data_IF_590717290824
#
_entry.id   IF_590717290824
#
_cell.length_a   1.000
_cell.length_b   1.000
_cell.length_c   1.000
_cell.angle_alpha   90.00
_cell.angle_beta   90.00
_cell.angle_gamma   90.00
#
_symmetry.space_group_name_H-M   'P 1'
#
loop_
_entity.id
_entity.type
_entity.pdbx_description
1 polymer ?
#
# COMPACT_ATOMS: atom_id res chain seq x y z
N UNK A 1 0.52 -17.28 3.97
CA UNK A 1 2.76 -16.80 3.84
C UNK A 1 3.37 -16.95 5.49
N UNK A 2 4.91 -17.33 4.95
CA UNK A 2 5.79 -18.04 6.10
C UNK A 2 6.18 -16.87 6.64
N UNK A 3 6.59 -16.91 7.51
CA UNK A 3 7.63 -15.90 8.35
C UNK A 3 8.97 -15.70 7.84
N UNK A 4 9.47 -17.01 7.40
CA UNK A 4 10.64 -16.64 6.58
C UNK A 4 10.39 -15.54 5.16
N UNK A 5 9.05 -15.90 4.63
CA UNK A 5 8.96 -14.90 3.16
C UNK A 5 8.80 -13.41 3.82
N UNK A 6 8.33 -13.27 5.08
CA UNK A 6 7.95 -11.80 5.51
C UNK A 6 9.32 -11.40 6.06
N UNK A 7 10.14 -12.40 6.75
CA UNK A 7 11.75 -11.92 6.73
C UNK A 7 12.38 -11.21 5.44
N UNK A 8 12.54 -12.12 4.71
CA UNK A 8 12.95 -12.02 3.34
C UNK A 8 12.67 -10.53 2.72
N UNK A 9 11.23 -10.20 2.29
CA UNK A 9 10.50 -9.03 2.19
C UNK A 9 10.96 -7.77 2.55
N UNK A 10 11.44 -8.02 4.14
CA UNK A 10 11.29 -7.02 5.27
C UNK A 10 13.13 -6.31 5.07
N UNK A 11 13.84 -7.69 4.88
CA UNK A 11 15.59 -7.45 4.37
C UNK A 11 15.18 -6.53 3.03
N UNK A 12 14.46 -6.94 2.01
CA UNK A 12 14.81 -6.25 0.78
C UNK A 12 14.13 -4.56 0.66
N UNK A 13 13.11 -4.67 1.85
CA UNK A 13 12.79 -3.21 2.12
C UNK A 13 13.56 -2.29 2.45
N UNK A 14 14.03 -3.13 3.86
CA UNK A 14 15.18 -2.44 4.56
C UNK A 14 16.49 -2.14 3.52
N UNK A 15 17.14 -2.95 2.77
CA UNK A 15 18.02 -2.53 1.63
C UNK A 15 17.89 -1.52 0.87
N UNK A 16 16.63 -1.51 0.36
CA UNK A 16 15.65 -0.88 -0.62
C UNK A 16 15.91 0.99 -0.28
N UNK A 17 15.77 0.93 1.54
CA UNK A 17 15.53 2.27 2.11
C UNK A 17 16.76 2.55 2.45
N UNK A 18 17.36 1.23 2.57
CA UNK A 18 19.19 2.29 3.19
C UNK A 18 19.77 2.42 1.36
N UNK A 19 19.49 1.96 0.26
CA UNK A 19 19.97 2.37 -0.77
C UNK A 19 19.39 4.28 -1.19
N UNK A 20 18.11 4.20 -0.98
CA UNK A 20 17.71 5.88 -1.36
C UNK A 20 17.76 6.41 -0.07
N UNK A 21 18.94 6.27 0.98
CA UNK A 21 19.20 7.41 1.86
C UNK A 21 17.85 7.80 2.93
N UNK A 22 16.95 6.76 2.87
CA UNK A 22 15.89 6.87 3.64
C UNK A 22 15.83 6.87 5.19
N UNK A 23 15.64 8.11 5.27
CA UNK A 23 15.96 7.19 7.31
C UNK A 23 14.04 6.86 8.28
N UNK A 24 15.00 5.43 8.72
CA UNK A 24 14.30 4.97 9.60
C UNK A 24 13.96 5.79 11.06
N UNK A 25 12.69 5.60 11.90
CA UNK A 25 12.73 5.78 13.31
C UNK A 25 13.56 4.46 13.79
N UNK A 26 14.62 5.30 15.19
CA UNK A 26 15.28 3.79 15.55
C UNK A 26 14.34 2.80 16.36
N UNK A 27 13.36 2.41 16.22
CA UNK A 27 12.56 1.19 16.15
C UNK A 27 11.20 1.01 15.39
N UNK A 28 11.53 0.86 14.35
CA UNK A 28 10.95 0.83 12.83
C UNK A 28 9.48 -0.03 13.49
N UNK A 29 8.10 -0.28 13.13
CA UNK A 29 7.61 -1.05 13.20
C UNK A 29 7.13 -1.20 12.06
N UNK A 30 7.03 -2.62 11.10
CA UNK A 30 7.28 -3.16 9.78
C UNK A 30 5.98 -4.43 10.35
N UNK A 31 5.18 -3.89 8.84
CA UNK A 31 4.37 -5.46 8.54
C UNK A 31 4.74 -5.73 7.13
N UNK A 32 4.37 -6.72 6.77
CA UNK A 32 4.50 -7.48 5.37
C UNK A 32 2.93 -8.40 5.33
N UNK A 33 2.65 -8.44 4.09
CA UNK A 33 1.54 -8.92 3.58
C UNK A 33 1.63 -9.75 2.54
N UNK A 34 0.73 -10.48 1.88
CA UNK A 34 0.36 -11.28 0.20
C UNK A 34 -0.91 -11.28 0.13
N UNK A 35 -1.61 -10.06 1.52
CA UNK A 35 -3.20 -9.80 1.43
C UNK A 35 -4.21 -11.54 1.32
N UNK A 36 -3.02 -12.47 2.15
CA UNK A 36 -3.78 -13.89 2.33
C UNK A 36 -3.66 -14.18 1.00
N UNK A 37 -3.47 -14.19 -0.34
CA UNK A 37 -3.72 -14.81 -1.62
C UNK A 37 -2.86 -16.18 -1.60
N UNK A 38 -1.84 -16.16 -1.15
CA UNK A 38 -0.34 -17.12 -1.13
C UNK A 38 0.24 -17.08 -2.24
N UNK A 39 0.60 -15.83 -2.38
CA UNK A 39 1.23 -15.78 -3.81
C UNK A 39 1.84 -14.23 -3.23
N UNK A 40 3.16 -13.96 -3.03
CA UNK A 40 3.80 -12.77 -2.35
C UNK A 40 4.92 -12.35 -3.76
N UNK A 41 4.98 -13.15 -4.58
CA UNK A 41 5.51 -12.74 -5.73
C UNK A 41 4.80 -12.08 -7.18
N UNK A 42 3.40 -11.89 -6.94
CA UNK A 42 2.48 -11.03 -7.09
C UNK A 42 1.65 -10.29 -6.79
N UNK A 43 1.49 -10.68 -5.45
CA UNK A 43 0.50 -9.48 -4.52
C UNK A 43 1.20 -9.33 -3.48
N UNK A 44 1.68 -8.17 -2.66
CA UNK A 44 2.14 -8.19 -1.44
C UNK A 44 2.69 -6.63 -1.09
N UNK A 45 2.86 -6.77 -0.29
CA UNK A 45 3.39 -5.19 0.56
C UNK A 45 4.13 -5.49 2.07
N UNK A 46 5.12 -4.50 1.57
CA UNK A 46 5.86 -4.20 3.09
C UNK A 46 5.57 -3.00 3.36
N UNK A 47 5.29 -2.54 4.98
CA UNK A 47 4.85 -1.37 5.30
C UNK A 47 5.95 -0.93 6.67
N UNK A 48 6.17 0.25 6.73
CA UNK A 48 7.02 0.60 7.73
C UNK A 48 5.92 1.72 8.21
N UNK A 49 5.00 1.99 9.65
CA UNK A 49 4.74 2.61 9.76
C UNK A 49 5.31 3.82 10.43
N UNK A 50 5.51 5.20 10.49
CA UNK A 50 6.06 6.25 10.58
C UNK A 50 5.27 7.21 11.56
N UNK A 51 4.29 6.88 11.88
CA UNK A 51 2.85 7.80 12.45
C UNK A 51 1.59 7.09 12.46
N UNK A 52 1.31 6.76 13.57
CA UNK A 52 -0.30 6.48 13.33
C UNK A 52 -0.93 7.69 14.84
N UNK A 53 -1.65 8.45 14.75
CA UNK A 53 -2.49 9.14 15.44
C UNK A 53 -3.89 9.75 15.28
N UNK A 54 -4.93 10.05 15.89
CA UNK A 54 -5.83 10.31 15.72
C UNK A 54 -6.47 11.09 14.43
N UNK A 55 -5.44 12.26 13.84
CA UNK A 55 -6.02 12.90 13.01
C UNK A 55 -5.27 12.47 11.54
N UNK A 56 -4.18 11.87 11.75
CA UNK A 56 -3.15 11.27 10.41
C UNK A 56 -2.76 9.92 10.68
N UNK A 57 -1.73 8.98 9.88
CA UNK A 57 -1.14 8.49 9.71
C UNK A 57 -0.25 8.71 8.70
N UNK A 58 1.11 8.74 8.71
CA UNK A 58 2.40 8.33 8.09
C UNK A 58 2.56 6.88 7.61
N UNK A 59 3.19 6.32 6.44
CA UNK A 59 3.45 5.02 6.29
C UNK A 59 4.58 5.22 5.05
N UNK A 60 5.96 4.43 5.58
CA UNK A 60 6.61 4.18 4.02
C UNK A 60 6.21 2.76 3.42
N UNK A 61 6.28 2.66 2.04
CA UNK A 61 5.66 1.18 1.11
C UNK A 61 7.17 0.68 0.67
N UNK A 62 7.10 -0.96 0.41
CA UNK A 62 7.90 -1.22 -0.10
C UNK A 62 7.22 -2.77 -1.09
N UNK A 63 7.21 -2.56 -2.39
CA UNK A 63 7.00 -3.89 -2.82
C UNK A 63 8.02 -4.39 -4.24
N UNK A 64 8.06 -5.32 -4.40
CA UNK A 64 9.07 -5.47 -5.61
C UNK A 64 8.00 -4.86 -6.97
N UNK A 65 8.90 -4.91 -7.83
CA UNK A 65 8.35 -4.55 -9.17
C UNK A 65 6.71 -5.69 -9.63
N UNK A 66 6.37 -5.18 -9.86
CA UNK A 66 4.96 -5.61 -10.56
C UNK A 66 4.31 -6.49 -9.46
N UNK A 67 4.40 -6.14 -8.43
CA UNK A 67 4.05 -6.79 -7.13
C UNK A 67 2.52 -6.06 -6.62
N UNK A 68 1.79 -6.18 -7.01
CA UNK A 68 0.18 -5.19 -7.07
C UNK A 68 0.01 -5.17 -5.30
N UNK A 69 -0.72 -4.15 -4.78
CA UNK A 69 -1.43 -3.82 -3.66
C UNK A 69 -3.03 -4.26 -4.89
N UNK A 70 -3.67 -4.77 -3.96
CA UNK A 70 -5.19 -5.68 -4.49
C UNK A 70 -6.21 -4.33 -4.86
N UNK A 71 -6.59 -4.43 -5.91
CA UNK A 71 -7.74 -3.28 -5.68
C UNK A 71 -8.66 -3.10 -4.36
N UNK A 72 -8.32 -1.69 -3.82
CA UNK A 72 -9.46 -1.42 -2.39
C UNK A 72 -10.05 -0.31 -2.82
N UNK A 73 -10.65 0.41 -1.78
CA UNK A 73 -11.46 1.48 -1.74
C UNK A 73 -11.07 1.29 0.15
N UNK A 74 -11.59 2.67 0.47
CA UNK A 74 -11.95 3.26 1.60
C UNK A 74 -13.21 3.90 2.10
N UNK A 75 -13.70 3.92 3.12
CA UNK A 75 -14.99 4.42 3.28
C UNK A 75 -14.99 6.22 4.24
N UNK A 76 -13.70 6.04 4.58
CA UNK A 76 -13.41 7.14 5.31
C UNK A 76 -12.19 7.94 5.35
N UNK A 77 -11.40 6.75 4.73
CA UNK A 77 -9.87 7.49 5.20
C UNK A 77 -9.81 8.71 3.84
N UNK A 78 -8.65 9.60 4.17
CA UNK A 78 -8.71 9.95 2.91
C UNK A 78 -6.93 10.00 2.91
N UNK A 79 -6.10 9.64 1.53
CA UNK A 79 -5.06 9.39 1.84
C UNK A 79 -4.28 9.89 0.39
N UNK A 80 -3.04 10.45 0.44
CA UNK A 80 -1.98 10.71 -0.50
C UNK A 80 -0.92 9.55 -0.62
N UNK A 81 -1.13 9.08 -2.02
CA UNK A 81 -0.22 7.93 -2.52
C UNK A 81 1.31 9.05 -2.97
N UNK A 82 2.39 8.45 -2.58
CA UNK A 82 3.21 9.63 -3.11
C UNK A 82 4.52 8.72 -3.56
N UNK A 83 4.76 8.64 -4.76
CA UNK A 83 6.09 8.20 -5.44
C UNK A 83 7.24 8.75 -4.68
N UNK A 84 8.08 8.34 -3.67
CA UNK A 84 9.07 8.52 -3.32
C UNK A 84 10.29 8.46 -3.64
N UNK A 85 10.42 7.60 -4.45
CA UNK A 85 11.89 6.63 -5.68
C UNK A 85 10.91 5.99 -6.63
N UNK A 86 11.91 5.23 -7.68
CA UNK A 86 11.72 4.62 -8.64
C UNK A 86 10.03 5.39 -9.55
N UNK A 87 9.32 4.39 -9.85
CA UNK A 87 8.31 4.75 -9.88
C UNK A 87 6.96 3.81 -9.56
N UNK A 88 5.69 4.62 -9.69
CA UNK A 88 4.65 3.92 -9.13
C UNK A 88 3.56 4.18 -10.03
N UNK A 89 3.08 2.39 -10.86
CA UNK A 89 2.25 2.76 -11.42
C UNK A 89 0.55 2.46 -10.62
N UNK A 90 -0.50 2.93 -10.98
CA UNK A 90 -1.60 3.50 -10.69
C UNK A 90 -2.60 3.05 -11.30
N UNK A 91 -3.80 2.52 -10.53
CA UNK A 91 -4.85 2.25 -11.58
C UNK A 91 -5.99 2.70 -10.79
N UNK A 92 -7.02 3.58 -11.36
CA UNK A 92 -8.34 4.11 -10.57
C UNK A 92 -9.60 3.69 -11.08
N UNK A 93 -10.16 3.45 -10.27
CA UNK A 93 -12.19 2.95 -10.32
C UNK A 93 -12.53 4.29 -9.78
N UNK A 94 -14.02 4.37 -10.58
CA UNK A 94 -15.18 4.97 -9.68
C UNK A 94 -16.14 3.76 -8.58
N UNK A 95 -16.01 2.96 -9.21
CA UNK A 95 -16.84 1.77 -8.42
C UNK A 95 -16.09 0.76 -8.48
N UNK A 96 -16.39 -0.47 -8.05
CA UNK A 96 -15.64 -1.73 -7.59
C UNK A 96 -15.59 -2.53 -9.00
N UNK A 97 -14.53 -2.27 -9.82
CA UNK A 97 -13.66 -3.16 -10.86
C UNK A 97 -14.80 -4.25 -11.02
N UNK A 98 -15.10 -5.51 -10.26
CA UNK A 98 -15.39 -6.97 -10.58
C UNK A 98 -16.99 -7.03 -10.07
N UNK A 99 -17.19 -5.70 -10.05
CA UNK A 99 -19.38 -5.90 -10.23
C UNK A 99 -19.52 -4.62 -11.06
N UNK A 100 -18.84 -3.56 -11.68
CA UNK A 100 -19.03 -2.57 -12.50
C UNK A 100 -17.68 -2.44 -13.13
N UNK A 101 -17.26 -2.99 -14.48
CA UNK A 101 -16.57 -2.89 -15.23
C UNK A 101 -16.14 -1.80 -15.71
N UNK A 102 -17.10 -0.94 -16.70
CA UNK A 102 -17.54 0.24 -16.99
C UNK A 102 -17.80 1.29 -16.21
N UNK A 103 -17.33 1.34 -15.22
CA UNK A 103 -17.52 2.66 -14.53
C UNK A 103 -16.96 3.90 -15.02
N UNK A 104 -18.05 5.22 -14.85
CA UNK A 104 -17.46 6.18 -15.39
C UNK A 104 -16.04 7.09 -15.22
N UNK A 105 -15.20 8.10 -15.35
CA UNK A 105 -14.08 8.34 -15.17
C UNK A 105 -14.21 8.68 -14.11
N UNK A 106 -12.78 9.15 -13.08
CA UNK A 106 -12.39 9.18 -11.70
C UNK A 106 -11.88 10.47 -11.72
N UNK A 107 -12.52 11.64 -10.91
CA UNK A 107 -11.65 12.88 -10.88
C UNK A 107 -10.82 12.45 -9.49
N UNK A 108 -9.61 13.12 -9.53
CA UNK A 108 -8.62 13.25 -8.69
C UNK A 108 -7.97 14.44 -8.56
N UNK A 109 -6.86 15.13 -7.45
CA UNK A 109 -5.90 15.80 -7.46
C UNK A 109 -4.83 15.04 -7.70
N UNK A 110 -3.98 15.02 -8.68
CA UNK A 110 -2.46 14.46 -8.76
C UNK A 110 -1.48 16.53 -8.50
N UNK A 111 -0.59 16.59 -7.44
CA UNK A 111 -0.32 17.02 -7.34
C UNK A 111 -1.07 18.60 -7.09
N UNK A 112 -1.55 18.39 -6.62
CA UNK A 112 -2.25 19.53 -5.97
C UNK A 112 -3.54 20.20 -7.26
N UNK A 113 -3.99 19.65 -8.62
CA UNK A 113 -4.46 19.98 -9.15
C UNK A 113 -5.28 19.06 -10.03
N UNK A 114 -6.61 19.11 -10.70
CA UNK A 114 -7.75 18.41 -10.85
C UNK A 114 -7.30 17.83 -11.94
N UNK A 115 -7.72 15.90 -11.60
CA UNK A 115 -7.40 15.52 -13.19
C UNK A 115 -8.61 14.59 -12.87
N UNK A 116 -8.67 14.07 -14.43
CA UNK A 116 -9.48 12.78 -14.65
C UNK A 116 -8.93 12.28 -15.75
N UNK A 117 -9.31 11.00 -15.01
CA UNK A 117 -8.72 9.57 -15.47
C UNK A 117 -9.60 8.36 -15.80
N UNK A 118 -9.58 7.96 -17.04
CA UNK A 118 -10.82 7.36 -17.44
C UNK A 118 -10.23 5.51 -16.13
N UNK A 119 -11.25 5.39 -16.34
CA UNK A 119 -12.18 3.91 -15.02
C UNK A 119 -11.14 2.81 -15.59
N UNK A 120 -9.92 2.21 -14.76
CA UNK A 120 -9.39 1.58 -15.51
C UNK A 120 -8.03 1.88 -16.44
N UNK A 121 -7.87 3.14 -16.93
CA UNK A 121 -6.70 3.28 -17.25
C UNK A 121 -5.55 3.50 -16.25
N UNK A 122 -4.01 2.80 -16.64
CA UNK A 122 -2.62 2.96 -15.14
C UNK A 122 -2.13 3.96 -16.15
N UNK A 123 -1.57 4.93 -14.77
CA UNK A 123 -0.75 5.66 -15.37
C UNK A 123 0.57 5.66 -14.53
N UNK A 124 1.37 6.62 -14.13
CA UNK A 124 2.68 6.28 -13.16
C UNK A 124 3.19 7.69 -12.87
N UNK A 125 3.16 7.70 -11.40
CA UNK A 125 3.70 8.91 -10.79
C UNK A 125 5.37 8.87 -10.61
N UNK A 126 5.88 9.76 -10.97
CA UNK A 126 7.13 9.60 -10.82
C UNK A 126 7.75 10.46 -9.37
N UNK A 127 9.10 10.21 -8.82
CA UNK A 127 9.34 10.64 -7.84
C UNK A 127 9.03 11.71 -7.17
N UNK A 128 8.95 12.09 -6.36
CA UNK A 128 7.62 13.61 -5.67
C UNK A 128 6.05 13.84 -6.15
N UNK A 129 5.85 13.12 -7.05
CA UNK A 129 4.70 13.16 -7.64
C UNK A 129 3.36 12.43 -6.35
N UNK A 130 2.69 13.23 -6.39
CA UNK A 130 1.38 12.39 -5.41
C UNK A 130 0.08 12.50 -5.58
N UNK A 131 -0.66 11.50 -5.56
CA UNK A 131 -2.39 11.23 -5.76
C UNK A 131 -3.40 11.59 -4.59
N UNK A 132 -4.00 12.37 -4.41
CA UNK A 132 -5.40 12.88 -3.55
C UNK A 132 -5.85 11.71 -3.62
N UNK A 133 -6.26 10.61 -2.86
CA UNK A 133 -7.55 9.55 -2.56
C UNK A 133 -8.56 10.10 -1.41
N UNK A 134 -9.63 10.19 -2.58
CA UNK A 134 -11.05 10.63 -1.60
C UNK A 134 -11.69 9.50 -1.22
N UNK A 135 -12.25 9.59 -0.10
CA UNK A 135 -13.04 8.21 0.27
C UNK A 135 -14.23 7.53 -0.56
N UNK A 136 -14.49 5.90 -0.90
CA UNK A 136 -14.94 5.78 -2.13
C UNK A 136 -13.98 5.77 -3.67
N UNK A 137 -12.93 5.64 -3.65
CA UNK A 137 -11.85 5.72 -5.23
C UNK A 137 -11.09 4.51 -5.16
N UNK A 138 -12.06 3.68 -5.41
CA UNK A 138 -10.89 2.25 -6.02
C UNK A 138 -9.80 2.72 -6.58
N UNK A 139 -9.02 1.82 -6.17
CA UNK A 139 -7.79 1.84 -6.63
C UNK A 139 -6.71 0.84 -6.89
N UNK A 140 -5.82 0.49 -7.32
CA UNK A 140 -4.21 -0.24 -6.94
C UNK A 140 -3.16 0.06 -7.46
N UNK A 141 -2.61 -0.21 -6.72
CA UNK A 141 -1.27 0.87 -7.39
C UNK A 141 0.00 -0.54 -7.37
N UNK A 142 1.06 -0.35 -7.86
CA UNK A 142 2.27 -1.42 -7.70
C UNK A 142 3.33 -1.14 -8.53
N UNK A 143 4.66 -0.54 -7.99
CA UNK A 143 5.89 -0.73 -8.57
C UNK A 143 6.17 -0.65 -9.93
N UNK A 144 6.62 0.20 -10.54
CA UNK A 144 6.70 -0.56 -12.07
C UNK A 144 8.67 0.07 -12.19
N UNK A 145 9.27 0.26 -11.33
CA UNK A 145 10.89 0.26 -11.65
C UNK A 145 11.61 -0.20 -10.00
N UNK A 146 12.56 -0.47 -10.65
CA UNK A 146 13.76 -1.01 -9.28
C UNK A 146 13.59 0.16 -8.16
N UNK A 147 14.36 -0.37 -7.32
CA UNK A 147 14.07 0.54 -6.40
C UNK A 147 12.92 1.70 -5.72
N UNK A 148 11.88 1.51 -5.81
CA UNK A 148 10.65 2.72 -5.89
C UNK A 148 9.98 2.37 -3.80
N UNK A 149 9.74 3.22 -3.95
CA UNK A 149 9.25 3.42 -2.38
C UNK A 149 8.59 4.77 -2.34
N UNK A 150 7.33 4.13 -1.88
CA UNK A 150 5.87 4.69 -2.09
C UNK A 150 5.20 5.18 -0.43
N UNK A 151 5.30 5.88 -0.40
CA UNK A 151 4.85 6.88 0.56
C UNK A 151 3.10 7.06 0.67
N UNK A 152 2.41 6.74 2.50
CA UNK A 152 1.39 7.58 2.22
C UNK A 152 0.91 8.11 3.49
N UNK A 153 0.06 9.32 3.53
CA UNK A 153 -0.37 10.02 4.41
C UNK A 153 -1.35 9.90 4.04
N UNK A 154 -1.89 9.72 5.57
CA UNK A 154 -3.36 9.62 5.25
C UNK A 154 -4.49 10.24 6.42
N UNK A 155 -5.74 10.61 6.32
CA UNK A 155 -6.28 10.78 7.75
C UNK A 155 -6.00 10.04 8.18
N UNK A 156 -6.75 9.93 9.46
CA UNK A 156 -7.06 8.30 10.47
C UNK A 156 -7.10 7.06 9.85
N UNK A 157 -6.00 6.30 10.01
CA UNK A 157 -6.01 4.69 10.18
C UNK A 157 -6.29 3.76 10.40
N UNK A 158 -7.60 2.79 9.85
CA UNK A 158 -8.18 1.93 10.62
C UNK A 158 -7.89 0.87 9.39
N UNK A 159 -7.09 -0.17 9.90
CA UNK A 159 -6.87 -1.48 8.90
C UNK A 159 -8.08 -2.56 8.74
N UNK A 160 -8.42 -2.53 10.23
CA UNK A 160 -9.86 -3.81 10.31
C UNK A 160 -11.27 -2.91 9.66
N UNK A 161 -11.25 -1.56 9.65
CA UNK A 161 -12.86 -1.53 9.38
C UNK A 161 -13.10 -0.99 8.27
N UNK A 162 -11.45 0.21 7.96
CA UNK A 162 -11.74 0.61 6.87
C UNK A 162 -11.40 0.45 5.44
N UNK A 163 -11.24 -0.99 5.33
CA UNK A 163 -10.59 -1.22 3.93
C UNK A 163 -11.80 -2.84 3.30
N UNK A 164 -11.92 -1.76 2.49
CA UNK A 164 -12.65 -2.77 0.92
C UNK A 164 -11.79 -3.30 -0.05
N UNK A 165 -11.78 -4.07 -0.04
CA UNK A 165 -11.14 -5.10 -0.91
C UNK A 165 -12.20 -5.68 -2.40
N UNK A 166 -11.63 -5.29 -3.59
CA UNK A 166 -12.72 -5.62 -4.66
C UNK A 166 -12.76 -7.40 -4.91
N UNK A 167 -11.54 -7.80 -4.59
CA UNK A 167 -11.39 -9.60 -4.35
C UNK A 167 -12.02 -10.22 -3.16
N UNK A 168 -13.18 -10.77 -2.46
CA UNK A 168 -13.55 -11.22 -1.48
C UNK A 168 -12.31 -12.04 -1.29
N UNK A 169 -11.30 -12.24 -1.45
CA UNK A 169 -10.23 -13.44 -1.56
C UNK A 169 -9.26 -13.18 -0.53
N UNK A 170 -9.15 -11.48 -0.35
CA UNK A 170 -8.27 -10.71 0.37
C UNK A 170 -8.61 -10.34 1.87
N UNK A 171 -7.43 -11.00 2.68
CA UNK A 171 -7.39 -11.73 4.08
C UNK A 171 -5.95 -10.60 4.25
N UNK A 172 -6.18 -9.05 5.05
CA UNK A 172 -4.97 -8.85 5.15
C UNK A 172 -4.41 -8.97 6.76
N UNK A 173 -5.48 -9.99 7.15
CA UNK A 173 -5.28 -10.26 8.78
C UNK A 173 -5.09 -12.12 8.54
N UNK A 174 -4.53 -12.42 7.47
CA UNK A 174 -4.38 -14.08 7.65
C UNK A 174 -2.96 -14.46 8.79
N UNK A 175 -3.23 -15.69 9.18
CA UNK A 175 -2.16 -15.96 9.80
C UNK A 175 -0.44 -16.54 9.03
N UNK A 176 0.47 -16.00 10.00
CA UNK A 176 1.67 -15.88 9.40
C UNK A 176 2.00 -17.53 9.54
N UNK A 177 2.67 -18.05 9.07
CA UNK A 177 3.03 -19.49 9.10
C UNK A 177 4.41 -19.43 9.89
N UNK A 178 4.85 -20.10 11.47
CA UNK A 178 5.74 -19.36 12.02
C UNK A 178 7.01 -20.46 11.47
N UNK A 179 7.55 -20.47 10.32
CA UNK A 179 8.51 -21.97 10.05
C UNK A 179 10.48 -20.71 10.53
N UNK A 180 10.15 -19.71 10.90
CA UNK A 180 11.38 -19.41 11.14
C UNK A 180 11.13 -18.41 12.43
N UNK A 181 12.28 -17.83 13.51
CA UNK A 181 11.97 -16.69 14.11
C UNK A 181 11.63 -15.12 13.53
N UNK A 182 10.95 -14.33 14.02
CA UNK A 182 10.45 -13.17 13.16
C UNK A 182 12.03 -12.14 13.55
N UNK A 183 12.70 -11.63 12.29
CA UNK A 183 13.80 -10.94 12.63
C UNK A 183 13.69 -9.18 12.84
N UNK A 184 11.88 -8.81 12.48
CA UNK A 184 11.62 -7.64 12.16
C UNK A 184 10.19 -7.19 13.24
N UNK A 185 10.45 -6.22 14.49
CA UNK A 185 9.50 -5.75 14.83
C UNK A 185 8.03 -5.52 14.35
N UNK A 186 6.92 -6.08 14.71
CA UNK A 186 5.98 -5.51 13.73
C UNK A 186 4.98 -5.10 14.35
N UNK A 187 4.00 -3.90 13.73
CA UNK A 187 3.17 -3.16 14.54
C UNK A 187 2.48 -4.77 14.88
N UNK A 188 2.02 -4.50 16.17
CA UNK A 188 0.66 -5.62 16.48
C UNK A 188 -0.50 -5.01 15.60
N UNK A 189 -0.74 -5.92 14.95
CA UNK A 189 -2.12 -6.11 14.33
C UNK A 189 -3.43 -6.18 15.51
N UNK A 190 -2.81 -6.26 16.96
CA UNK A 190 -3.52 -6.49 18.05
C UNK A 190 -4.12 -5.24 18.71
N UNK A 191 -3.45 -4.23 18.50
CA UNK A 191 -3.57 -2.68 19.09
C UNK A 191 -4.82 -2.42 18.59
N UNK A 192 -6.20 -3.32 18.79
CA UNK A 192 -7.31 -2.76 19.23
C UNK A 192 -7.67 -1.26 20.76
N UNK A 193 -7.68 -0.61 20.07
CA UNK A 193 -8.01 0.49 21.20
C UNK A 193 -9.54 -0.49 21.98
#
# INVERSE_FOLDING_TARGET
>A
MKQSDVNLLCREAAACLQRMNWALPPEPQWAATDFGLGDYSSAGLVEVLLANEPEYCEKIMYARPDMVTPTHTHGKKKEDIVCRSGAVRMTLWNENPLTHPASGPVRVQINGQERTIASGEAFVLTPGERITLVPGIWHEFAPSAPDTLIGEVSTWCDEATDNFFADPRVDIFHAIEPDEAPEFGGFATDAQP
#
